data_IF_530755467728
#
_entry.id   IF_530755467728
#
_cell.length_a   1.000
_cell.length_b   1.000
_cell.length_c   1.000
_cell.angle_alpha   90.00
_cell.angle_beta   90.00
_cell.angle_gamma   90.00
#
_symmetry.space_group_name_H-M   'P 1'
#
loop_
_entity.id
_entity.type
_entity.pdbx_description
1 polymer ?
#
# COMPACT_ATOMS: atom_id res chain seq x y z
N UNK A 1 -4.38 -14.83 -26.51
CA UNK A 1 -3.81 -15.83 -25.73
C UNK A 1 -2.80 -16.61 -25.65
N UNK A 2 -2.01 -17.27 -25.20
CA UNK A 2 -1.85 -18.48 -24.78
C UNK A 2 -2.02 -19.70 -24.20
N UNK A 3 -2.09 -20.67 -24.69
CA UNK A 3 -2.71 -21.74 -23.39
C UNK A 3 -1.02 -22.79 -23.72
N UNK A 4 -0.50 -22.87 -22.18
CA UNK A 4 0.93 -23.55 -21.84
C UNK A 4 0.81 -24.64 -20.73
N UNK A 5 1.37 -25.68 -21.06
CA UNK A 5 0.93 -26.80 -19.92
C UNK A 5 1.83 -26.57 -18.74
N UNK A 6 2.94 -25.67 -18.58
CA UNK A 6 3.42 -25.68 -17.63
C UNK A 6 3.40 -24.28 -17.07
N UNK A 7 3.44 -23.71 -15.93
CA UNK A 7 3.83 -22.28 -15.28
C UNK A 7 5.31 -21.70 -15.74
N UNK A 8 6.31 -22.42 -15.96
CA UNK A 8 7.49 -21.75 -16.78
C UNK A 8 7.00 -21.35 -18.26
N UNK A 9 6.23 -22.75 -18.88
CA UNK A 9 5.77 -22.13 -20.02
C UNK A 9 4.76 -21.11 -20.61
N UNK A 10 3.76 -20.83 -19.17
CA UNK A 10 2.95 -19.59 -19.45
C UNK A 10 4.38 -18.57 -19.10
N UNK A 11 5.36 -18.71 -18.25
CA UNK A 11 6.57 -17.16 -17.64
C UNK A 11 6.98 -16.60 -19.63
N UNK A 12 7.18 -18.01 -20.01
CA UNK A 12 8.19 -17.50 -21.40
C UNK A 12 7.49 -16.40 -22.44
N UNK A 13 6.10 -17.25 -22.67
CA UNK A 13 5.02 -16.75 -23.13
C UNK A 13 4.32 -15.77 -22.56
N UNK A 14 4.43 -15.25 -21.32
CA UNK A 14 4.54 -13.65 -20.77
C UNK A 14 5.44 -13.02 -21.40
N UNK A 15 7.04 -13.22 -21.03
CA UNK A 15 8.10 -12.41 -22.03
C UNK A 15 8.27 -12.59 -23.03
N UNK A 16 7.89 -12.92 -23.88
CA UNK A 16 7.44 -13.11 -25.75
C UNK A 16 6.74 -11.82 -25.85
N UNK A 17 5.67 -11.79 -25.06
CA UNK A 17 4.55 -10.89 -25.43
C UNK A 17 4.94 -9.63 -24.91
N UNK A 18 5.30 -9.73 -23.75
CA UNK A 18 6.26 -7.97 -23.35
C UNK A 18 7.06 -7.54 -24.22
N UNK A 19 8.52 -8.56 -24.68
CA UNK A 19 8.92 -8.26 -25.58
C UNK A 19 8.32 -7.39 -27.33
N UNK A 20 7.26 -8.38 -27.59
CA UNK A 20 6.58 -8.08 -28.61
C UNK A 20 6.10 -6.70 -28.54
N UNK A 21 5.41 -6.24 -27.54
CA UNK A 21 4.87 -5.28 -26.99
C UNK A 21 5.57 -3.70 -27.58
N UNK A 22 6.34 -4.13 -26.69
CA UNK A 22 8.09 -2.98 -26.47
C UNK A 22 8.41 -2.79 -28.13
N UNK A 23 8.39 -4.04 -28.88
CA UNK A 23 9.24 -3.84 -30.05
C UNK A 23 8.02 -3.23 -31.01
N UNK A 24 6.55 -3.43 -30.84
CA UNK A 24 5.41 -2.94 -31.62
C UNK A 24 5.70 -1.17 -30.82
N UNK A 25 5.30 -0.53 -29.82
CA UNK A 25 5.83 0.51 -29.87
C UNK A 25 6.89 1.37 -30.21
N UNK A 26 8.13 0.74 -30.32
CA UNK A 26 9.03 1.39 -30.57
C UNK A 26 9.06 1.51 -31.68
N UNK A 27 8.40 0.62 -32.92
CA UNK A 27 7.93 0.90 -34.27
C UNK A 27 7.18 1.98 -34.52
N UNK A 28 6.10 1.86 -33.30
CA UNK A 28 5.35 3.20 -33.94
C UNK A 28 5.93 4.50 -33.33
N UNK A 29 7.04 4.48 -32.57
CA UNK A 29 7.89 5.86 -32.44
C UNK A 29 7.58 6.42 -30.95
N UNK A 30 6.77 5.43 -29.92
CA UNK A 30 6.69 5.48 -28.77
C UNK A 30 7.84 5.06 -28.17
N UNK A 31 7.83 5.96 -27.08
CA UNK A 31 9.08 5.51 -25.66
C UNK A 31 8.60 5.13 -24.97
N UNK A 32 8.05 3.70 -24.63
CA UNK A 32 7.35 3.13 -23.87
C UNK A 32 8.35 2.12 -22.49
N UNK A 33 7.78 3.00 -21.24
CA UNK A 33 8.46 1.97 -20.32
C UNK A 33 7.16 0.92 -19.66
N UNK A 34 7.71 0.03 -19.80
CA UNK A 34 7.11 -1.32 -19.26
C UNK A 34 7.17 -1.49 -17.82
N UNK A 35 6.25 -0.94 -16.69
CA UNK A 35 6.09 -0.92 -15.64
C UNK A 35 5.21 -2.42 -14.67
N UNK A 36 5.43 -2.92 -13.59
CA UNK A 36 4.68 -3.59 -12.73
C UNK A 36 3.37 -2.86 -12.01
N UNK A 37 2.12 -3.68 -12.80
CA UNK A 37 1.10 -3.31 -12.96
C UNK A 37 0.36 -4.54 -11.43
N UNK A 38 -0.78 -3.93 -11.07
CA UNK A 38 -1.68 -4.74 -10.35
C UNK A 38 -2.29 -5.30 -11.30
N UNK A 39 -2.93 -6.36 -10.95
CA UNK A 39 -3.55 -7.16 -11.68
C UNK A 39 -4.70 -7.28 -11.56
N UNK A 40 -5.55 -6.58 -10.35
CA UNK A 40 -7.07 -6.22 -10.31
C UNK A 40 -7.69 -7.22 -10.37
N UNK A 41 -9.15 -6.49 -10.74
CA UNK A 41 -10.10 -7.73 -11.44
C UNK A 41 -9.64 -8.67 -12.34
N UNK A 42 -9.11 -8.68 -12.95
CA UNK A 42 -8.71 -9.68 -13.82
C UNK A 42 -7.71 -10.96 -13.44
N UNK A 43 -6.89 -10.40 -12.21
CA UNK A 43 -6.50 -11.19 -11.90
C UNK A 43 -5.20 -11.76 -12.48
N UNK A 44 -4.46 -13.03 -11.88
CA UNK A 44 -3.13 -13.76 -12.28
C UNK A 44 -2.21 -13.11 -11.88
N UNK A 45 -0.52 -13.93 -11.58
CA UNK A 45 0.29 -13.89 -10.95
C UNK A 45 1.08 -12.59 -11.21
N UNK A 46 1.27 -12.28 -12.57
CA UNK A 46 1.73 -11.12 -12.77
C UNK A 46 1.38 -10.10 -13.62
N UNK A 47 1.13 -9.03 -14.05
CA UNK A 47 1.06 -7.78 -14.73
C UNK A 47 1.74 -6.44 -15.30
N UNK A 48 1.81 -6.36 -16.75
CA UNK A 48 2.89 -4.99 -16.60
C UNK A 48 2.36 -4.40 -17.59
N UNK A 49 2.26 -2.95 -17.49
CA UNK A 49 1.40 -1.76 -18.02
C UNK A 49 2.65 -1.70 -19.12
N UNK A 50 2.50 -0.97 -20.25
CA UNK A 50 3.35 -0.24 -21.32
C UNK A 50 3.13 0.96 -21.14
N UNK A 51 3.57 2.17 -20.29
CA UNK A 51 3.06 3.21 -19.73
C UNK A 51 4.11 4.71 -21.36
N UNK A 52 3.54 5.08 -21.43
CA UNK A 52 4.15 6.24 -22.58
C UNK A 52 4.10 7.68 -21.69
N UNK A 53 5.52 8.20 -21.21
CA UNK A 53 5.44 9.30 -20.17
C UNK A 53 4.91 10.50 -21.06
N UNK A 54 3.60 10.98 -20.82
CA UNK A 54 3.02 12.54 -20.94
C UNK A 54 2.62 13.30 -19.99
N UNK A 55 2.92 14.52 -19.77
CA UNK A 55 2.19 15.45 -19.04
C UNK A 55 0.58 15.35 -18.87
N UNK A 56 -0.07 14.79 -19.73
CA UNK A 56 -1.70 14.92 -20.35
C UNK A 56 -1.85 13.52 -19.56
N UNK A 57 -1.13 12.49 -19.29
CA UNK A 57 -1.03 11.15 -18.80
C UNK A 57 -2.27 10.96 -17.62
N UNK A 58 -3.06 9.87 -17.51
CA UNK A 58 -3.87 10.17 -16.32
C UNK A 58 -3.30 9.22 -15.02
N UNK A 59 -2.68 8.19 -15.63
CA UNK A 59 -1.83 7.53 -14.42
C UNK A 59 -0.19 8.05 -13.94
N UNK A 60 0.39 7.61 -12.77
CA UNK A 60 1.42 8.02 -12.10
C UNK A 60 2.19 6.42 -12.29
N UNK A 61 3.53 6.90 -12.70
CA UNK A 61 4.36 5.39 -12.68
C UNK A 61 5.66 6.23 -11.90
N UNK A 62 5.81 5.23 -11.02
CA UNK A 62 7.35 5.48 -10.36
C UNK A 62 8.18 4.65 -10.75
N UNK A 63 9.44 5.54 -11.42
CA UNK A 63 10.40 4.90 -11.86
C UNK A 63 11.98 5.43 -11.41
N UNK A 64 13.11 4.35 -11.93
CA UNK A 64 14.44 4.50 -11.20
C UNK A 64 15.29 4.22 -12.63
N UNK A 65 15.68 5.38 -13.24
CA UNK A 65 16.54 4.75 -14.58
C UNK A 65 17.91 4.09 -14.23
N UNK A 66 18.69 4.28 -13.06
CA UNK A 66 19.80 3.69 -12.93
C UNK A 66 19.62 2.01 -12.30
N UNK A 67 18.43 1.67 -11.98
CA UNK A 67 18.12 0.43 -11.74
C UNK A 67 17.50 -0.38 -12.54
N UNK A 68 17.03 -0.05 -13.75
CA UNK A 68 15.52 -0.10 -14.36
C UNK A 68 13.88 -0.43 -13.58
N UNK A 69 13.99 -0.29 -12.57
CA UNK A 69 12.96 -0.25 -11.54
C UNK A 69 11.74 0.37 -12.45
N UNK A 70 10.80 -0.02 -12.49
CA UNK A 70 9.81 0.48 -13.06
C UNK A 70 8.33 0.23 -12.08
N UNK A 71 7.47 1.07 -11.77
CA UNK A 71 6.24 0.30 -11.39
C UNK A 71 4.73 1.41 -11.34
N UNK A 72 3.49 1.53 -11.58
CA UNK A 72 2.69 2.00 -11.56
C UNK A 72 2.47 2.18 -9.93
N UNK A 73 1.87 3.46 -9.68
CA UNK A 73 2.37 4.13 -8.49
C UNK A 73 1.45 3.17 -7.36
N UNK A 74 0.20 2.36 -7.88
CA UNK A 74 -0.32 1.58 -6.78
C UNK A 74 0.27 0.82 -6.36
N UNK A 75 1.74 -0.19 -7.31
CA UNK A 75 2.29 -1.27 -7.22
C UNK A 75 3.70 -0.62 -6.39
N UNK A 76 3.89 0.35 -6.57
CA UNK A 76 5.54 1.00 -6.03
C UNK A 76 5.61 0.50 -4.77
N UNK A 77 6.95 0.42 -4.54
CA UNK A 77 7.62 0.19 -3.12
C UNK A 77 8.84 1.21 -3.07
N UNK A 78 9.38 1.53 -1.96
CA UNK A 78 10.40 2.16 -1.98
C UNK A 78 11.50 1.35 -0.67
N UNK A 79 12.66 1.62 -1.03
CA UNK A 79 14.00 1.28 0.42
C UNK A 79 13.75 2.09 1.64
N UNK A 80 12.65 3.21 1.70
CA UNK A 80 12.56 3.52 3.15
C UNK A 80 11.97 2.63 4.02
N UNK A 81 11.79 1.35 3.95
CA UNK A 81 11.45 0.33 4.68
C UNK A 81 12.71 0.59 5.76
N UNK A 82 12.58 0.51 6.94
CA UNK A 82 13.62 -0.17 7.68
C UNK A 82 13.10 -1.84 8.35
N UNK A 83 14.24 -2.33 7.78
CA UNK A 83 14.48 -3.94 8.51
C UNK A 83 13.96 -4.38 9.96
N UNK A 84 14.13 -3.25 10.58
CA UNK A 84 14.20 -3.42 12.05
C UNK A 84 13.66 -1.93 12.75
N UNK A 85 13.28 -1.79 13.76
CA UNK A 85 12.83 -1.07 14.74
C UNK A 85 13.71 0.42 14.90
N UNK A 86 14.10 1.67 15.07
CA UNK A 86 14.54 2.36 15.41
C UNK A 86 15.21 1.87 16.64
N UNK A 87 15.91 1.87 17.38
CA UNK A 87 16.43 1.70 18.86
C UNK A 87 16.63 3.02 19.74
N UNK A 88 15.18 3.73 19.66
CA UNK A 88 14.77 4.75 20.74
C UNK A 88 15.25 4.05 21.90
N UNK A 89 16.29 5.17 22.80
CA UNK A 89 16.02 4.73 24.51
C UNK A 89 14.26 4.99 25.09
N UNK A 90 14.64 3.67 25.84
CA UNK A 90 12.83 3.40 26.46
C UNK A 90 12.71 4.90 26.63
N UNK A 91 11.52 5.17 26.40
CA UNK A 91 10.42 6.12 26.48
C UNK A 91 9.67 6.33 27.71
N UNK A 92 10.10 7.74 28.35
CA UNK A 92 8.86 7.68 29.45
C UNK A 92 7.74 7.14 29.25
N UNK A 93 6.79 6.68 29.85
CA UNK A 93 5.72 6.47 30.31
C UNK A 93 4.24 7.43 29.31
N UNK A 94 3.45 6.26 28.60
CA UNK A 94 2.61 7.04 27.31
C UNK A 94 1.79 8.26 28.76
N UNK A 95 1.91 9.21 27.76
CA UNK A 95 1.32 10.09 28.44
C UNK A 95 0.24 11.32 27.85
N UNK A 96 -0.75 11.12 28.35
CA UNK A 96 -2.35 11.64 27.86
C UNK A 96 -2.36 13.20 27.65
N UNK A 97 -2.59 13.96 26.62
CA UNK A 97 -2.58 15.36 26.56
C UNK A 97 -3.67 16.19 26.00
N UNK A 98 -4.11 17.49 26.52
CA UNK A 98 -5.12 18.00 25.74
C UNK A 98 -4.97 18.23 24.61
N UNK A 99 -5.75 18.23 23.24
CA UNK A 99 -5.69 18.73 21.63
C UNK A 99 -7.12 19.02 21.74
N UNK A 100 -7.72 20.11 21.97
CA UNK A 100 -9.20 20.56 21.86
C UNK A 100 -8.89 21.48 20.23
N UNK A 101 -9.99 20.66 19.59
CA UNK A 101 -10.15 21.13 17.83
C UNK A 101 -8.82 20.50 17.02
N UNK A 102 -7.82 19.97 17.44
CA UNK A 102 -6.97 19.19 17.00
C UNK A 102 -7.62 17.79 16.36
N UNK A 103 -7.93 18.19 14.84
CA UNK A 103 -8.53 16.65 14.01
C UNK A 103 -7.68 16.52 12.96
N UNK A 104 -6.49 17.21 12.62
CA UNK A 104 -5.48 16.72 11.12
C UNK A 104 -3.84 16.92 11.92
N UNK A 105 -2.98 15.83 11.14
CA UNK A 105 -1.99 15.75 11.26
C UNK A 105 -1.13 17.32 11.08
N UNK A 106 -1.55 18.13 10.16
CA UNK A 106 -1.37 19.59 9.94
C UNK A 106 -1.67 20.19 11.34
N UNK A 107 -2.97 20.24 11.77
CA UNK A 107 -2.66 20.71 12.96
C UNK A 107 -2.27 20.31 14.20
N UNK A 108 -1.77 19.10 14.48
CA UNK A 108 -1.19 18.92 15.80
C UNK A 108 0.41 19.12 15.31
N UNK A 109 1.06 19.25 14.39
CA UNK A 109 2.25 19.85 13.88
C UNK A 109 2.03 21.69 13.87
N UNK A 110 1.15 22.55 13.62
CA UNK A 110 1.24 23.95 13.98
C UNK A 110 1.38 23.75 15.62
N UNK A 111 1.36 24.84 16.27
CA UNK A 111 1.52 25.27 17.41
C UNK A 111 0.21 25.23 18.15
N UNK A 112 -0.08 24.69 19.41
CA UNK A 112 0.71 24.86 20.59
C UNK A 112 1.81 23.80 20.70
N UNK A 113 1.37 22.41 19.79
CA UNK A 113 1.68 21.07 20.00
C UNK A 113 2.95 20.94 19.30
N UNK A 114 3.31 21.59 18.18
CA UNK A 114 4.65 21.76 17.50
C UNK A 114 5.26 20.26 17.05
N UNK A 115 4.15 19.00 16.94
CA UNK A 115 4.66 18.04 16.90
C UNK A 115 4.84 17.36 14.96
N UNK A 116 5.93 17.33 14.59
CA UNK A 116 6.33 17.31 13.60
C UNK A 116 5.75 16.17 12.45
N UNK A 117 4.84 15.81 11.09
CA UNK A 117 4.28 15.11 10.93
C UNK A 117 4.67 13.35 10.66
N UNK A 118 6.32 13.73 10.46
CA UNK A 118 7.25 12.08 10.66
C UNK A 118 6.83 11.46 12.14
N UNK A 119 6.42 12.25 13.12
CA UNK A 119 6.74 11.98 14.27
C UNK A 119 4.80 11.43 14.71
N UNK A 120 4.06 11.52 13.92
CA UNK A 120 2.90 11.15 14.38
C UNK A 120 2.32 10.08 13.70
N UNK A 121 1.39 9.08 14.76
CA UNK A 121 0.46 7.64 13.69
C UNK A 121 -0.64 8.19 13.25
N UNK A 122 -0.89 8.15 12.50
CA UNK A 122 -1.98 8.44 11.56
C UNK A 122 -2.80 7.37 11.53
N UNK A 123 -3.90 6.85 12.48
CA UNK A 123 -5.12 5.90 12.08
C UNK A 123 -5.94 5.84 11.01
N UNK A 124 -6.08 5.20 10.25
CA UNK A 124 -7.09 5.52 9.41
C UNK A 124 -8.46 4.05 9.84
N UNK A 125 -9.05 4.06 9.65
CA UNK A 125 -10.69 2.91 9.86
C UNK A 125 -11.27 2.15 8.38
N UNK A 126 -10.89 1.50 8.12
CA UNK A 126 -12.04 0.94 7.41
C UNK A 126 -12.66 -0.22 7.04
N UNK A 127 -13.34 -0.43 6.39
CA UNK A 127 -14.34 -1.19 6.47
C UNK A 127 -14.52 -2.86 5.32
N UNK A 128 -13.83 -4.09 5.66
CA UNK A 128 -13.27 -5.24 5.31
C UNK A 128 -14.67 -6.06 5.58
N UNK A 129 -15.15 -6.72 4.88
CA UNK A 129 -15.96 -8.07 4.41
C UNK A 129 -16.92 -8.11 5.63
N UNK A 130 -17.78 -6.53 6.11
CA UNK A 130 -18.59 -6.00 7.17
C UNK A 130 -17.44 -6.05 8.55
N UNK A 131 -16.80 -6.03 8.67
CA UNK A 131 -16.16 -5.86 9.53
C UNK A 131 -14.92 -4.28 9.65
N UNK A 132 -14.39 -3.42 11.15
CA UNK A 132 -13.61 -2.39 10.81
C UNK A 132 -12.68 -3.17 11.27
N UNK A 133 -11.38 -2.35 10.34
CA UNK A 133 -9.97 -2.42 10.63
C UNK A 133 -9.24 -1.18 10.31
N UNK A 134 -7.90 -1.36 11.20
CA UNK A 134 -7.18 -0.57 11.55
C UNK A 134 -6.13 -0.78 10.48
N UNK A 135 -5.97 0.93 9.95
CA UNK A 135 -4.29 1.19 8.82
C UNK A 135 -3.98 2.26 10.09
N UNK A 136 -2.40 2.22 10.27
CA UNK A 136 -1.81 3.03 10.57
C UNK A 136 -0.84 3.43 9.76
N UNK A 137 -0.42 4.62 9.82
CA UNK A 137 1.24 5.05 8.64
C UNK A 137 1.22 6.10 9.52
N UNK A 138 2.67 6.69 8.83
CA UNK A 138 3.28 7.77 9.54
C UNK A 138 1.99 9.24 9.06
N UNK A 139 2.19 10.30 9.72
CA UNK A 139 1.23 11.18 9.47
C UNK A 139 1.44 12.13 8.76
N UNK A 140 2.96 11.75 8.30
CA UNK A 140 3.71 12.71 6.89
C UNK A 140 3.09 11.78 5.33
N UNK A 141 2.63 10.10 5.65
CA UNK A 141 2.73 9.45 4.43
C UNK A 141 1.15 9.20 4.13
N UNK A 142 0.78 9.44 2.84
CA UNK A 142 -0.43 8.51 2.02
C UNK A 142 -0.37 7.08 1.88
N UNK A 143 -1.84 7.36 2.34
CA UNK A 143 -2.40 5.46 2.02
C UNK A 143 -2.16 5.26 0.30
N UNK A 144 -2.10 4.28 -0.06
CA UNK A 144 -2.41 4.03 -1.38
C UNK A 144 -3.39 2.56 -0.97
N UNK A 145 -4.66 3.01 -1.51
CA UNK A 145 -5.80 2.33 -1.01
C UNK A 145 -5.55 1.13 -1.86
N UNK A 146 -5.34 1.01 -2.84
CA UNK A 146 -4.66 -0.85 -3.99
C UNK A 146 -3.99 -1.56 -3.40
N UNK A 147 -2.95 -0.93 -1.97
CA UNK A 147 -2.64 -1.93 -1.36
C UNK A 147 -2.83 -2.67 -0.44
N UNK A 148 -4.23 -2.25 0.04
CA UNK A 148 -4.84 -2.92 0.76
C UNK A 148 -5.54 -4.03 0.49
N UNK A 149 -5.66 -4.49 -1.16
CA UNK A 149 -6.03 -5.63 -1.65
C UNK A 149 -4.96 -6.73 -1.10
N UNK A 150 -4.05 -6.20 -0.46
CA UNK A 150 -3.05 -7.98 0.25
C UNK A 150 -3.38 -8.05 1.42
N UNK A 151 -4.42 -7.60 2.06
CA UNK A 151 -4.63 -8.22 3.14
C UNK A 151 -5.97 -9.31 3.18
N UNK A 152 -6.70 -9.04 2.01
CA UNK A 152 -7.25 -10.70 1.46
C UNK A 152 -8.52 -10.19 1.43
N UNK A 153 -9.46 -8.76 2.43
CA UNK A 153 -10.63 -8.66 2.07
C UNK A 153 -11.07 -8.89 0.55
N UNK A 154 -12.32 -9.40 0.38
CA UNK A 154 -13.19 -9.57 -0.87
C UNK A 154 -13.75 -7.66 -0.94
N UNK A 155 -13.96 -7.11 -0.16
CA UNK A 155 -14.74 -5.52 -0.68
C UNK A 155 -14.29 -5.02 0.99
N UNK A 156 -13.54 -3.89 0.71
CA UNK A 156 -13.05 -2.69 1.75
C UNK A 156 -13.37 -1.08 1.25
N UNK A 157 -13.83 -0.56 1.98
CA UNK A 157 -13.95 0.68 2.40
C UNK A 157 -13.83 1.31 3.49
N UNK A 158 -13.70 3.03 3.28
CA UNK A 158 -13.49 3.84 4.50
C UNK A 158 -14.96 3.55 5.06
N UNK A 159 -14.33 3.65 6.74
CA UNK A 159 -15.25 3.26 7.67
C UNK A 159 -16.25 4.87 7.62
N UNK A 160 -17.28 5.09 8.02
CA UNK A 160 -18.15 6.00 8.27
C UNK A 160 -17.87 6.73 9.85
N UNK A 161 -18.10 7.99 10.32
CA UNK A 161 -18.17 8.18 11.55
C UNK A 161 -19.04 7.80 12.08
N UNK A 162 -19.73 7.31 12.10
CA UNK A 162 -21.21 5.84 12.87
C UNK A 162 -20.64 4.78 13.29
N UNK A 163 -20.02 4.25 12.47
CA UNK A 163 -19.35 2.84 12.52
C UNK A 163 -17.77 3.17 13.43
N UNK A 164 -17.35 4.02 13.12
CA UNK A 164 -16.09 4.17 13.62
C UNK A 164 -16.22 4.90 15.24
N UNK A 165 -17.17 5.33 15.85
CA UNK A 165 -17.30 5.54 17.16
C UNK A 165 -17.85 4.79 18.11
N UNK A 166 -18.25 3.62 17.80
CA UNK A 166 -18.75 2.35 18.99
C UNK A 166 -17.67 1.62 18.75
N UNK A 167 -16.65 1.49 17.51
CA UNK A 167 -15.72 0.67 17.94
C UNK A 167 -14.61 1.17 18.74
N UNK A 168 -14.27 2.35 18.35
CA UNK A 168 -12.91 3.11 19.07
C UNK A 168 -13.01 4.32 20.08
N UNK A 169 -14.08 4.71 20.16
CA UNK A 169 -14.52 5.20 21.92
C UNK A 169 -14.30 7.01 21.33
N UNK A 170 -14.09 7.24 19.80
CA UNK A 170 -13.95 9.05 19.30
C UNK A 170 -14.27 9.16 18.14
N UNK A 171 -14.28 10.39 17.62
CA UNK A 171 -14.19 10.96 16.36
C UNK A 171 -13.10 10.26 15.34
N UNK A 172 -13.45 10.80 14.10
CA UNK A 172 -12.08 10.89 13.55
C UNK A 172 -11.04 12.45 13.95
N UNK A 173 -10.09 11.95 13.92
CA UNK A 173 -9.40 13.03 14.41
C UNK A 173 -8.39 12.54 15.98
N UNK A 174 -9.18 12.01 16.31
CA UNK A 174 -8.59 11.29 18.27
C UNK A 174 -8.15 10.26 17.85
N UNK A 175 -7.86 9.24 16.65
CA UNK A 175 -8.33 7.93 16.64
C UNK A 175 -6.65 7.16 17.12
N UNK A 176 -6.85 6.27 17.55
CA UNK A 176 -5.36 5.83 17.74
C UNK A 176 -4.81 3.90 18.03
N UNK A 177 -4.21 3.28 17.54
CA UNK A 177 -3.84 1.80 17.76
C UNK A 177 -3.50 1.30 18.97
N UNK A 178 -3.29 2.13 19.98
CA UNK A 178 -2.99 1.58 21.45
C UNK A 178 -3.59 0.86 21.68
N UNK A 179 -3.15 -0.14 22.58
CA UNK A 179 -3.22 -1.24 23.73
C UNK A 179 -4.38 -0.95 24.34
N UNK A 180 -4.91 -1.12 24.99
CA UNK A 180 -6.16 -1.25 26.08
C UNK A 180 -6.90 0.45 25.68
N UNK A 181 -6.96 1.44 24.54
CA UNK A 181 -7.56 2.36 24.10
C UNK A 181 -8.79 2.41 23.47
N UNK A 182 -8.63 1.27 22.66
CA UNK A 182 -9.68 1.12 21.69
C UNK A 182 -10.87 0.39 22.76
N UNK A 183 -12.52 1.05 22.51
CA UNK A 183 -13.85 1.07 23.52
C UNK A 183 -13.67 -1.13 22.99
N UNK A 184 -13.95 -1.13 21.59
CA UNK A 184 -14.47 -2.18 21.21
C UNK A 184 -13.30 -3.47 20.66
N UNK A 185 -12.02 -3.49 21.03
CA UNK A 185 -10.99 -4.13 19.87
C UNK A 185 -11.50 -5.76 19.55
N UNK A 186 -12.38 -5.91 20.18
CA UNK A 186 -12.94 -7.40 19.50
C UNK A 186 -13.79 -7.36 18.36
N UNK A 187 -14.42 -6.13 18.32
CA UNK A 187 -15.04 -6.21 16.97
C UNK A 187 -13.98 -5.92 15.81
N UNK A 188 -12.69 -5.58 15.90
CA UNK A 188 -11.83 -5.16 14.67
C UNK A 188 -11.51 -6.54 14.03
N UNK A 189 -11.42 -6.46 12.91
CA UNK A 189 -10.99 -7.95 11.76
C UNK A 189 -9.26 -7.89 12.28
N UNK A 190 -8.36 -6.20 12.42
CA UNK A 190 -6.95 -6.11 12.69
C UNK A 190 -6.49 -4.49 12.55
N UNK A 191 -5.54 -4.66 13.09
CA UNK A 191 -4.54 -3.77 13.04
C UNK A 191 -3.44 -3.27 12.38
N UNK A 192 -3.66 -3.12 10.84
CA UNK A 192 -2.16 -2.75 10.17
C UNK A 192 -1.27 -1.64 10.17
N UNK A 193 -0.43 -2.06 9.87
CA UNK A 193 0.88 -1.06 10.49
C UNK A 193 1.65 -1.20 9.20
N UNK A 194 2.32 0.16 8.49
CA UNK A 194 2.99 0.70 7.21
C UNK A 194 4.03 0.22 7.68
N UNK A 195 4.84 -0.47 7.52
CA UNK A 195 6.62 -0.67 7.54
C UNK A 195 7.15 0.51 8.47
N UNK A 196 6.77 2.08 7.54
CA UNK A 196 7.57 3.08 8.06
C UNK A 196 7.35 3.65 8.93
N UNK A 197 6.16 2.86 9.70
CA UNK A 197 6.28 3.43 11.29
C UNK A 197 7.49 2.95 12.31
N UNK A 198 8.14 2.05 11.88
CA UNK A 198 9.01 1.42 12.49
C UNK A 198 10.23 2.42 13.14
N UNK A 199 10.15 3.55 11.66
CA UNK A 199 11.13 4.89 12.17
C UNK A 199 10.74 5.38 13.00
N UNK A 200 9.51 5.72 13.84
CA UNK A 200 9.02 6.57 14.89
C UNK A 200 9.03 5.96 15.89
N UNK A 201 9.95 6.71 16.53
CA UNK A 201 10.40 6.96 18.12
C UNK A 201 9.72 7.92 18.67
N UNK A 202 9.10 7.19 20.36
CA UNK A 202 8.12 8.35 20.79
C UNK A 202 7.58 8.73 20.05
N UNK A 203 6.53 8.42 19.54
CA UNK A 203 5.23 8.95 18.59
C UNK A 203 4.45 9.42 19.18
N UNK A 204 3.58 10.07 18.01
CA UNK A 204 1.71 10.51 18.59
C UNK A 204 1.14 10.20 18.31
N UNK A 205 -0.14 9.76 18.98
CA UNK A 205 -1.49 9.08 18.09
C UNK A 205 -2.42 10.14 18.89
N UNK A 206 -3.87 9.46 18.45
CA UNK A 206 -5.12 9.52 18.65
C UNK A 206 -5.39 8.57 20.22
N UNK A 207 -5.92 9.21 21.38
CA UNK A 207 -6.40 8.57 22.77
C UNK A 207 -7.60 7.49 22.58
N UNK A 208 -8.08 7.75 21.90
CA UNK A 208 -9.56 7.41 21.35
C UNK A 208 -10.52 8.32 22.30
N UNK A 209 -9.76 9.40 22.46
CA UNK A 209 -10.92 10.25 23.25
C UNK A 209 -10.78 11.77 22.85
N UNK A 210 -12.17 12.26 22.59
CA UNK A 210 -12.22 12.80 21.58
C UNK A 210 -11.63 14.63 21.83
N UNK A 211 -10.73 14.87 21.61
CA UNK A 211 -9.93 16.30 22.05
C UNK A 211 -8.81 15.75 22.51
N UNK A 212 -8.01 14.52 22.44
CA UNK A 212 -7.13 14.45 23.41
C UNK A 212 -5.83 13.02 22.20
N UNK A 213 -4.47 13.21 22.77
CA UNK A 213 -3.88 12.86 22.41
C UNK A 213 -3.08 12.15 23.34
N UNK A 214 -1.83 11.03 23.08
CA UNK A 214 -1.21 10.55 23.74
C UNK A 214 0.15 10.65 23.06
N UNK A 215 1.38 10.55 23.81
CA UNK A 215 2.83 10.94 23.60
C UNK A 215 3.72 10.11 24.32
N UNK A 216 5.02 9.71 23.62
CA UNK A 216 5.98 8.44 24.00
C UNK A 216 5.12 7.29 23.64
N UNK A 217 4.69 7.40 22.68
CA UNK A 217 4.18 5.67 21.87
C UNK A 217 5.17 5.50 20.76
N UNK A 218 5.31 4.29 21.52
CA UNK A 218 6.46 2.95 20.52
C UNK A 218 5.62 1.91 19.91
N UNK A 219 5.97 1.80 18.74
CA UNK A 219 5.10 1.20 17.72
C UNK A 219 4.90 -0.25 17.84
N UNK A 220 6.34 -0.92 18.44
CA UNK A 220 6.37 -2.04 18.78
C UNK A 220 5.62 -2.49 20.57
N UNK A 221 5.82 -1.62 21.23
CA UNK A 221 5.75 -1.81 22.71
C UNK A 221 4.03 -1.50 22.65
N UNK A 222 3.61 -0.82 21.97
CA UNK A 222 2.20 0.12 22.56
C UNK A 222 1.19 -0.42 21.75
N UNK A 223 1.50 -0.73 20.44
CA UNK A 223 0.48 -1.27 19.11
C UNK A 223 0.14 -2.08 19.08
N UNK A 224 -0.93 -2.45 18.94
CA UNK A 224 -1.42 -3.60 18.82
C UNK A 224 -1.61 -4.56 17.29
N UNK A 225 -0.19 -4.48 16.52
CA UNK A 225 -0.54 -4.68 15.45
C UNK A 225 -0.69 -6.21 15.11
N UNK A 226 -1.39 -6.52 14.27
CA UNK A 226 -1.81 -7.86 13.53
C UNK A 226 -0.73 -8.56 12.63
N UNK A 227 -0.86 -7.52 11.43
CA UNK A 227 -0.01 -7.54 10.38
C UNK A 227 1.07 -6.10 10.08
N UNK A 228 2.46 -6.46 9.53
CA UNK A 228 3.15 -5.15 8.79
C UNK A 228 2.92 -5.46 7.28
N UNK A 229 2.61 -4.32 6.92
CA UNK A 229 3.12 -4.02 5.41
C UNK A 229 3.42 -3.01 4.41
N UNK A 230 3.41 -2.91 3.62
CA UNK A 230 3.29 -1.41 2.62
C UNK A 230 1.93 -0.81 2.34
N UNK A 231 1.72 -0.10 2.96
CA UNK A 231 0.32 0.63 3.07
C UNK A 231 0.61 2.05 1.89
N UNK A 232 1.88 2.56 1.83
CA UNK A 232 2.07 3.79 1.58
C UNK A 232 2.11 3.89 0.20
N UNK A 233 1.80 5.52 -0.39
CA UNK A 233 2.14 5.91 -1.64
C UNK A 233 3.66 6.19 -1.42
N UNK A 234 4.34 6.08 -2.70
CA UNK A 234 5.57 6.53 -3.16
C UNK A 234 5.99 7.43 -3.32
N UNK A 235 6.84 8.63 -3.24
CA UNK A 235 7.14 9.56 -3.27
C UNK A 235 8.19 10.02 -4.18
N UNK A 236 8.41 10.99 -5.24
CA UNK A 236 9.65 10.96 -5.86
C UNK A 236 10.84 11.12 -4.64
N UNK A 237 12.22 11.17 -5.34
CA UNK A 237 13.62 10.99 -4.50
C UNK A 237 13.51 10.32 -3.34
N UNK A 238 12.38 8.89 -2.55
CA UNK A 238 12.82 8.32 -2.13
C UNK A 238 13.61 7.36 -3.03
N UNK A 239 14.35 6.50 -2.18
CA UNK A 239 15.27 5.66 -2.38
C UNK A 239 14.52 4.18 -2.86
N UNK A 240 15.23 4.22 -4.43
CA UNK A 240 14.39 2.71 -5.01
C UNK A 240 15.43 1.64 -4.35
N UNK A 241 13.87 0.83 -3.98
CA UNK A 241 14.45 -0.77 -3.83
C UNK A 241 15.36 -1.61 -4.57
N UNK A 242 15.96 -1.55 -5.54
CA UNK A 242 17.15 -2.22 -6.05
C UNK A 242 18.20 -1.77 -5.94
N UNK A 243 18.34 -0.75 -6.00
CA UNK A 243 19.84 0.31 -6.07
C UNK A 243 19.93 1.33 -5.15
N UNK A 244 19.03 1.77 -4.39
CA UNK A 244 18.89 3.58 -3.15
C UNK A 244 19.30 4.29 -3.75
N UNK A 245 18.99 4.48 -5.29
CA UNK A 245 18.94 5.81 -6.16
C UNK A 245 17.65 6.22 -6.03
N UNK A 246 17.42 7.47 -5.84
CA UNK A 246 16.11 8.36 -6.08
C UNK A 246 15.34 8.06 -7.17
N UNK A 247 13.71 7.17 -6.69
CA UNK A 247 12.95 7.40 -7.58
C UNK A 247 11.97 8.51 -8.43
N UNK A 248 11.82 8.53 -9.11
CA UNK A 248 11.15 9.68 -9.99
C UNK A 248 9.60 9.13 -10.60
N UNK A 249 8.86 10.41 -10.06
CA UNK A 249 7.18 9.75 -10.75
C UNK A 249 7.48 10.65 -12.36
N UNK A 250 6.41 10.50 -12.95
CA UNK A 250 6.05 10.94 -14.13
C UNK A 250 4.56 10.54 -14.74
N UNK A 251 3.74 11.33 -14.70
CA UNK A 251 2.11 10.95 -15.91
C UNK A 251 2.84 10.83 -16.99
N UNK A 252 1.78 9.25 -17.01
CA UNK A 252 1.66 8.52 -18.41
C UNK A 252 0.38 7.89 -18.53
N UNK A 253 0.52 7.96 -19.95
CA UNK A 253 -0.88 7.04 -20.89
C UNK A 253 -0.18 5.74 -20.96
N UNK A 254 -1.34 5.10 -20.61
CA UNK A 254 -1.39 3.42 -20.63
C UNK A 254 -1.11 2.85 -22.20
N UNK A 255 -0.32 2.41 -22.87
CA UNK A 255 -0.60 2.27 -24.06
C UNK A 255 -1.13 0.11 -24.31
N UNK A 256 -0.90 0.11 -23.49
CA UNK A 256 -1.50 -1.43 -23.12
C UNK A 256 -0.87 -2.68 -22.22
N UNK A 257 -1.68 -3.44 -21.91
CA UNK A 257 -1.33 -4.03 -20.73
C UNK A 257 -1.17 -5.93 -21.03
N UNK A 258 -0.40 -6.20 -20.30
CA UNK A 258 -0.41 -7.94 -20.39
C UNK A 258 -0.30 -8.38 -19.17
N UNK A 259 -0.92 -10.00 -19.17
CA UNK A 259 -1.12 -10.78 -17.87
C UNK A 259 -0.57 -12.31 -17.63
N UNK A 260 -0.41 -12.31 -17.02
CA UNK A 260 -0.26 -14.28 -16.66
C UNK A 260 -1.41 -14.17 -15.61
N UNK A 261 -2.14 -15.09 -16.27
CA UNK A 261 -3.56 -14.98 -15.73
C UNK A 261 -4.01 -16.28 -15.10
N UNK A 262 -2.68 -17.51 -14.98
CA UNK A 262 -3.04 -18.98 -14.49
C UNK A 262 -4.35 -19.59 -15.17
N UNK A 263 -4.69 -20.35 -14.30
CA UNK A 263 -5.59 -20.74 -14.19
C UNK A 263 -7.47 -20.40 -13.70
N UNK A 264 -6.97 -18.93 -13.26
CA UNK A 264 -8.67 -18.34 -12.64
C UNK A 264 -9.40 -18.51 -13.90
N UNK A 265 -9.50 -18.56 -15.16
CA UNK A 265 -10.16 -18.72 -16.37
C UNK A 265 -11.01 -20.09 -16.72
N UNK A 266 -9.80 -20.86 -16.94
CA UNK A 266 -10.13 -22.12 -17.59
C UNK A 266 -10.43 -22.92 -16.56
N UNK A 267 -10.48 -22.90 -15.40
CA UNK A 267 -10.78 -23.76 -14.52
C UNK A 267 -12.52 -23.43 -14.45
N UNK A 268 -12.77 -21.93 -14.43
CA UNK A 268 -14.30 -21.92 -14.19
C UNK A 268 -15.02 -22.48 -15.38
N UNK A 269 -14.36 -22.18 -16.72
CA UNK A 269 -14.64 -22.58 -18.09
C UNK A 269 -14.86 -23.69 -17.95
N UNK A 270 -14.35 -24.67 -17.97
CA UNK A 270 -13.74 -26.62 -18.40
C UNK A 270 -13.07 -26.49 -18.97
N UNK A 271 -12.06 -24.88 -19.10
CA UNK A 271 -11.39 -25.01 -20.67
C UNK A 271 -10.34 -26.00 -20.62
N UNK A 272 -9.95 -26.90 -21.46
CA UNK A 272 -8.82 -28.32 -21.71
C UNK A 272 -8.91 -27.92 -22.98
N UNK A 273 -7.19 -27.91 -23.04
CA UNK A 273 -6.93 -27.92 -24.63
C UNK A 273 -5.72 -29.90 -24.79
N UNK A 274 -5.85 -30.14 -25.57
CA UNK A 274 -4.74 -31.60 -25.92
C UNK A 274 -3.66 -31.45 -26.47
N UNK A 275 -2.45 -31.78 -26.24
CA UNK A 275 -1.22 -31.46 -26.65
C UNK A 275 -0.80 -32.45 -27.69
N UNK A 276 0.40 -32.36 -28.26
CA UNK A 276 0.52 -33.38 -28.79
C UNK A 276 0.69 -34.58 -29.32
N UNK A 277 0.78 -35.04 -27.56
CA UNK A 277 1.14 -36.32 -27.42
C UNK A 277 -0.66 -37.13 -26.43
N UNK A 278 -1.26 -35.92 -27.27
CA UNK A 278 -2.99 -36.47 -26.88
C UNK A 278 -3.21 -36.49 -25.55
N UNK A 279 -2.36 -35.50 -24.59
CA UNK A 279 -2.44 -35.39 -23.35
C UNK A 279 -3.38 -34.09 -22.91
N UNK A 280 -4.45 -34.34 -22.26
CA UNK A 280 -5.65 -32.89 -21.41
C UNK A 280 -4.84 -32.36 -21.02
N UNK A 281 -4.38 -30.93 -21.06
CA UNK A 281 -4.25 -29.99 -19.37
C UNK A 281 -5.10 -29.20 -19.61
#
# INVERSE_FOLDING_TARGET
YSFDATDEGATESYQKMKRAYLAFFARCGLKTIAVEADTGVMGGSFSHEFMVPAPIGDDDIVYCDESGYSANREKAVSAIVPRDFVDVAPADAIEEFATPGVVTIAALAAAPHSVAADKQFKTLVYMGDGKPFLVILRGCDDLEEAKLGALGFQLFRQATAEEIEPVMGAKPGSLGGVKGTIRNPAALAGIFADHAIRLVGNGVTGANKDGFHLRNVNAQRDLAISQWGDFRTVRAGEPGVKSGHPSKIARAIEGGQVFKLGTKYSEKFGAVYTDEKKQSH
#
